data_IF_748485911672
#
_entry.id   IF_748485911672
#
_cell.length_a   1.000
_cell.length_b   1.000
_cell.length_c   1.000
_cell.angle_alpha   90.00
_cell.angle_beta   90.00
_cell.angle_gamma   90.00
#
_symmetry.space_group_name_H-M   'P 1'
#
loop_
_entity.id
_entity.type
_entity.pdbx_description
1 polymer ?
#
# COMPACT_ATOMS: atom_id res chain seq x y z
N UNK A 1 -13.13 12.03 10.99
CA UNK A 1 -11.43 12.45 11.32
C UNK A 1 -10.81 11.18 10.62
N UNK A 2 -10.74 9.97 10.52
CA UNK A 2 -10.16 9.23 9.78
C UNK A 2 -9.84 9.54 7.95
N UNK A 3 -11.38 9.46 7.83
CA UNK A 3 -11.34 9.95 6.02
C UNK A 3 -11.18 10.45 5.40
N UNK A 4 -11.05 12.14 6.76
CA UNK A 4 -10.54 13.42 6.11
C UNK A 4 -9.24 13.83 6.17
N UNK A 5 -8.12 12.17 7.44
CA UNK A 5 -6.89 12.56 7.46
C UNK A 5 -6.13 11.50 6.44
N UNK A 6 -7.06 10.83 6.23
CA UNK A 6 -6.44 9.73 4.62
C UNK A 6 -6.50 10.68 2.80
N UNK A 7 -8.00 11.40 3.03
CA UNK A 7 -7.32 12.14 1.64
C UNK A 7 -6.42 13.35 2.32
N UNK A 8 -5.96 13.72 3.18
CA UNK A 8 -4.82 14.88 3.41
C UNK A 8 -3.83 14.06 2.77
N UNK A 9 -3.49 13.19 3.73
CA UNK A 9 -2.53 12.29 3.26
C UNK A 9 -2.11 12.17 1.24
N UNK A 10 -3.62 11.33 1.25
CA UNK A 10 -3.49 11.51 -0.23
C UNK A 10 -3.02 12.90 -1.05
N UNK A 11 -3.96 13.68 -0.81
CA UNK A 11 -3.72 15.07 -1.40
C UNK A 11 -1.99 15.32 -1.44
N UNK A 12 -1.53 15.42 -0.32
CA UNK A 12 -0.01 15.84 -0.24
C UNK A 12 1.06 14.46 -0.75
N UNK A 13 0.70 13.49 -1.07
CA UNK A 13 1.62 12.44 -1.44
C UNK A 13 1.22 12.72 -3.24
N UNK A 14 -0.13 13.20 -3.90
CA UNK A 14 0.30 12.97 -4.84
C UNK A 14 0.37 14.17 -5.56
N UNK A 15 1.30 15.42 -4.56
CA UNK A 15 1.75 16.47 -4.90
C UNK A 15 3.40 16.04 -4.95
N UNK A 16 3.99 15.31 -3.87
CA UNK A 16 4.98 14.65 -3.50
C UNK A 16 5.71 13.17 -4.69
N UNK A 17 4.84 13.09 -4.91
CA UNK A 17 4.42 11.51 -5.70
C UNK A 17 4.03 11.11 -7.00
N UNK A 18 3.82 12.49 -7.46
CA UNK A 18 2.24 13.02 -8.82
C UNK A 18 2.92 10.88 -9.76
N UNK A 19 4.64 10.99 -9.92
CA UNK A 19 5.03 9.86 -10.62
C UNK A 19 4.88 8.41 -10.13
N UNK A 20 3.72 8.09 -9.10
CA UNK A 20 3.79 6.44 -8.99
C UNK A 20 2.39 5.90 -9.83
N UNK A 21 3.39 5.04 -10.58
CA UNK A 21 2.69 4.21 -11.54
C UNK A 21 1.23 3.26 -10.72
N UNK A 22 1.66 2.47 -9.40
CA UNK A 22 0.85 1.88 -9.11
C UNK A 22 1.49 1.49 -7.30
N UNK A 23 0.73 1.35 -6.84
CA UNK A 23 1.36 0.78 -5.35
C UNK A 23 0.43 -0.03 -4.66
N UNK A 24 1.00 -0.62 -3.29
CA UNK A 24 0.05 -1.30 -2.44
C UNK A 24 0.42 -1.40 -1.26
N UNK A 25 -1.33 -1.69 -0.39
CA UNK A 25 -0.76 -1.53 1.14
C UNK A 25 -1.51 -2.90 1.53
N UNK A 26 -0.78 -3.66 1.92
CA UNK A 26 -1.27 -4.88 2.54
C UNK A 26 -0.98 -4.90 4.40
N UNK A 27 -1.76 -5.93 4.66
CA UNK A 27 -1.83 -6.29 5.71
C UNK A 27 -2.43 -4.81 6.40
N UNK A 28 -3.36 -4.47 5.77
CA UNK A 28 -4.38 -3.47 6.09
C UNK A 28 -5.56 -4.04 7.32
N UNK A 29 -5.46 -3.59 8.97
CA UNK A 29 -6.29 -4.08 9.54
C UNK A 29 -8.00 -3.70 9.09
N UNK A 30 -9.08 -4.18 9.44
CA UNK A 30 -10.26 -3.88 9.06
C UNK A 30 -10.78 -2.41 8.84
N UNK A 31 -10.12 -1.55 9.78
CA UNK A 31 -10.91 -0.38 10.31
C UNK A 31 -10.32 0.30 8.53
N UNK A 32 -8.64 0.54 8.87
CA UNK A 32 -7.92 1.01 7.65
C UNK A 32 -8.23 0.52 6.47
N UNK A 33 -8.94 -0.87 6.48
CA UNK A 33 -9.75 -0.91 4.84
C UNK A 33 -10.53 -0.61 4.59
N UNK A 34 -11.75 -0.13 4.99
CA UNK A 34 -12.47 0.31 5.56
C UNK A 34 -12.67 1.99 4.85
N UNK A 35 -11.66 2.75 6.10
CA UNK A 35 -11.37 3.88 5.78
C UNK A 35 -10.76 4.62 4.03
N UNK A 36 -10.05 3.49 3.83
CA UNK A 36 -9.55 3.76 2.88
C UNK A 36 -10.30 3.35 1.80
N UNK A 37 -11.12 2.34 1.22
CA UNK A 37 -12.03 2.28 0.11
C UNK A 37 -13.31 3.38 0.16
N UNK A 38 -13.67 4.00 1.75
CA UNK A 38 -14.02 4.86 1.89
C UNK A 38 -13.85 6.38 1.26
N UNK A 39 -12.47 6.07 1.40
CA UNK A 39 -11.77 7.55 0.84
C UNK A 39 -11.55 7.75 -0.73
N UNK A 40 -11.33 6.32 -1.33
CA UNK A 40 -11.19 5.93 -2.74
C UNK A 40 -12.06 7.29 -3.93
N UNK A 41 -13.23 6.97 -3.77
CA UNK A 41 -13.67 7.93 -5.16
C UNK A 41 -13.62 9.62 -4.81
N UNK A 42 -13.14 10.01 -3.55
CA UNK A 42 -13.39 11.24 -3.12
C UNK A 42 -11.69 11.62 -3.28
N UNK A 43 -10.32 10.65 -3.03
CA UNK A 43 -9.08 10.63 -3.27
C UNK A 43 -8.96 11.01 -4.84
N UNK A 44 -7.93 11.92 -5.24
CA UNK A 44 -7.03 11.79 -6.34
C UNK A 44 -6.77 11.15 -6.96
N UNK A 45 -6.07 10.95 -7.66
CA UNK A 45 -5.41 9.34 -8.74
C UNK A 45 -4.33 8.58 -8.00
N UNK A 46 -3.74 9.14 -7.07
CA UNK A 46 -3.18 8.60 -6.00
C UNK A 46 -3.62 7.68 -5.16
N UNK A 47 -4.77 7.30 -4.27
CA UNK A 47 -5.21 6.46 -3.98
C UNK A 47 -6.01 5.21 -4.97
N UNK A 48 -6.20 5.75 -5.98
CA UNK A 48 -7.15 5.17 -7.44
C UNK A 48 -5.86 4.10 -7.67
N UNK A 49 -4.80 4.60 -7.84
CA UNK A 49 -2.94 3.74 -8.34
C UNK A 49 -2.90 2.60 -6.84
N UNK A 50 -3.35 2.69 -5.88
CA UNK A 50 -3.04 2.01 -4.95
C UNK A 50 -4.38 0.56 -4.57
N UNK A 51 -3.39 -0.19 -4.66
CA UNK A 51 -4.34 -1.61 -4.17
C UNK A 51 -4.06 -1.97 -2.87
N UNK A 52 -5.23 -2.52 -2.10
CA UNK A 52 -5.24 -2.27 -0.98
C UNK A 52 -5.46 -3.88 -0.44
N UNK A 53 -5.32 -4.30 0.60
CA UNK A 53 -5.54 -5.99 0.68
C UNK A 53 -5.20 -6.24 2.49
N UNK A 54 -6.15 -6.78 2.84
CA UNK A 54 -6.60 -7.18 4.07
C UNK A 54 -5.15 -8.27 4.50
N UNK A 55 -5.23 -8.89 5.73
CA UNK A 55 -4.34 -9.34 6.22
C UNK A 55 -4.17 -10.74 5.93
N UNK A 56 -5.18 -11.33 5.11
CA UNK A 56 -5.09 -12.90 4.41
C UNK A 56 -3.63 -12.80 3.51
N UNK A 57 -2.59 -12.99 3.89
CA UNK A 57 -1.29 -13.31 3.16
C UNK A 57 -1.52 -13.80 1.57
N UNK A 58 -2.47 -15.04 1.69
CA UNK A 58 -2.90 -15.94 0.74
C UNK A 58 -3.70 -15.36 -0.47
N UNK A 59 -4.62 -13.78 0.06
CA UNK A 59 -5.05 -13.88 -0.78
C UNK A 59 -4.00 -12.62 -1.64
N UNK A 60 -3.03 -11.99 -1.17
CA UNK A 60 -2.85 -10.78 -1.71
C UNK A 60 -1.00 -10.96 -1.94
N UNK A 61 -0.46 -12.29 -1.42
CA UNK A 61 0.77 -12.81 -2.33
C UNK A 61 0.96 -12.69 -3.53
N UNK A 62 0.04 -13.82 -4.37
CA UNK A 62 -0.23 -13.77 -5.87
C UNK A 62 -0.29 -12.46 -6.69
N UNK A 63 -1.11 -11.57 -5.84
CA UNK A 63 -1.59 -10.40 -6.82
C UNK A 63 -0.05 -9.35 -6.83
N UNK A 64 0.45 -9.57 -5.89
CA UNK A 64 1.90 -8.95 -5.77
C UNK A 64 2.85 -9.17 -6.69
N UNK A 65 2.99 -10.90 -6.74
CA UNK A 65 4.21 -11.78 -7.27
C UNK A 65 3.94 -11.21 -8.93
N UNK A 66 2.52 -11.38 -9.23
CA UNK A 66 1.88 -10.91 -10.58
C UNK A 66 2.80 -9.71 -11.20
N UNK A 67 3.12 -8.64 -10.78
CA UNK A 67 3.52 -7.96 -10.98
C UNK A 67 5.27 -7.44 -10.67
N UNK A 68 6.05 -7.59 -9.77
CA UNK A 68 7.45 -7.56 -8.86
C UNK A 68 7.69 -9.33 -9.47
N UNK A 69 8.82 -9.51 -9.60
CA UNK A 69 9.50 -10.26 -10.01
C UNK A 69 9.98 -10.77 -8.52
N UNK A 70 9.91 -12.11 -8.70
CA UNK A 70 10.52 -12.91 -6.75
C UNK A 70 12.00 -12.74 -6.08
N UNK A 71 12.54 -12.75 -7.90
CA UNK A 71 14.08 -11.96 -6.39
C UNK A 71 14.25 -10.55 -6.26
N UNK A 72 13.09 -10.02 -6.33
CA UNK A 72 12.97 -8.24 -5.61
C UNK A 72 12.14 -8.37 -4.79
N UNK A 73 11.43 -9.32 -4.46
CA UNK A 73 10.60 -9.21 -2.96
C UNK A 73 11.44 -10.20 -2.51
N UNK A 74 11.33 -9.48 -0.78
CA UNK A 74 11.71 -10.12 0.47
C UNK A 74 10.50 -11.08 0.45
N UNK A 75 11.25 -12.46 1.08
CA UNK A 75 10.54 -13.51 2.13
C UNK A 75 8.92 -13.32 2.67
N UNK A 76 9.32 -12.22 3.25
CA UNK A 76 8.04 -11.57 4.07
C UNK A 76 6.82 -11.35 2.90
N UNK A 77 6.87 -10.91 1.68
CA UNK A 77 6.22 -10.35 0.50
C UNK A 77 5.96 -12.53 -0.23
N UNK A 78 6.71 -13.10 0.39
CA UNK A 78 6.47 -14.21 -1.39
C UNK A 78 7.73 -13.96 -1.87
N UNK A 79 8.80 -13.23 -2.23
CA UNK A 79 9.96 -13.79 -3.31
C UNK A 79 10.97 -14.37 -2.39
N UNK A 80 12.04 -14.36 -3.35
CA UNK A 80 13.77 -14.91 -2.66
C UNK A 80 14.60 -13.52 -2.47
N UNK A 81 14.41 -12.21 -2.29
CA UNK A 81 15.22 -11.53 -2.51
C UNK A 81 15.83 -11.03 -0.59
N UNK A 82 17.52 -11.25 -0.47
CA UNK A 82 17.50 -10.81 0.58
C UNK A 82 17.20 -8.97 0.71
N UNK A 83 16.97 -8.97 0.07
CA UNK A 83 16.53 -7.59 0.05
C UNK A 83 16.05 -6.34 1.11
N UNK A 84 17.07 -5.27 1.44
CA UNK A 84 16.89 -4.73 2.88
C UNK A 84 15.82 -3.05 2.41
N UNK A 85 15.22 -2.96 2.95
CA UNK A 85 14.42 -1.78 3.00
C UNK A 85 15.58 -1.02 3.14
N UNK A 86 15.28 0.11 1.86
CA UNK A 86 16.20 1.35 2.32
C UNK A 86 16.08 2.43 3.07
N UNK A 87 14.39 2.33 3.60
CA UNK A 87 14.10 2.95 5.18
C UNK A 87 12.89 1.78 5.67
N UNK A 88 13.10 1.76 6.39
CA UNK A 88 12.28 1.45 7.50
C UNK A 88 11.60 2.01 8.43
N UNK A 89 9.89 2.61 8.51
CA UNK A 89 9.35 3.06 9.05
C UNK A 89 8.34 2.60 10.39
N UNK A 90 9.04 2.06 11.50
CA UNK A 90 7.96 1.83 12.78
C UNK A 90 7.33 2.40 13.40
N UNK A 91 5.61 3.15 12.81
CA UNK A 91 4.89 3.82 13.91
C UNK A 91 4.22 3.00 14.70
N UNK A 92 4.86 2.38 15.66
CA UNK A 92 4.45 1.44 16.62
C UNK A 92 5.40 1.94 18.27
N UNK A 93 5.45 2.96 17.97
CA UNK A 93 5.64 3.79 19.22
C UNK A 93 4.96 5.12 19.36
#
# INVERSE_FOLDING_TARGET
>A
PAVKFVLTLASKLEKCYAQISYGYVINANPLAYQVVILSKPTAGNFLQKMDIHGTNSQNWIPKIQRRIPQDQLPPAYGGSSDFKPLVTYNFLE
#
